data_IF_165953174247
#
_entry.id   IF_165953174247
#
_cell.length_a   1.000
_cell.length_b   1.000
_cell.length_c   1.000
_cell.angle_alpha   90.00
_cell.angle_beta   90.00
_cell.angle_gamma   90.00
#
_symmetry.space_group_name_H-M   'P 1'
#
loop_
_entity.id
_entity.type
_entity.pdbx_description
1 polymer ?
#
# COMPACT_ATOMS: atom_id res chain seq x y z
N UNK A 1 -37.54 58.60 1.68
CA UNK A 1 -37.22 56.93 1.23
C UNK A 1 -36.80 57.21 0.02
N UNK A 2 -35.57 56.80 -0.06
CA UNK A 2 -35.04 56.39 -1.15
C UNK A 2 -34.98 54.88 -1.28
N UNK A 3 -35.12 54.53 -2.35
CA UNK A 3 -34.87 53.13 -2.96
C UNK A 3 -33.66 52.49 -2.42
N UNK A 4 -33.53 51.37 -1.65
CA UNK A 4 -32.57 49.93 -1.80
C UNK A 4 -33.05 49.16 -3.13
N UNK A 5 -31.97 49.29 -4.31
CA UNK A 5 -32.20 48.15 -5.52
C UNK A 5 -31.23 46.97 -5.07
N UNK A 6 -31.33 46.18 -5.01
CA UNK A 6 -30.77 44.50 -4.64
C UNK A 6 -29.51 44.36 -5.71
N UNK A 7 -28.33 44.32 -5.56
CA UNK A 7 -27.41 44.29 -6.07
C UNK A 7 -26.82 42.53 -7.34
N UNK A 8 -28.09 41.71 -6.83
CA UNK A 8 -28.08 40.54 -7.76
C UNK A 8 -28.84 40.23 -8.94
N UNK A 9 -29.19 41.76 -9.62
CA UNK A 9 -29.96 41.88 -11.59
C UNK A 9 -29.30 42.88 -12.11
N UNK A 10 -28.12 41.96 -12.57
CA UNK A 10 -27.48 42.95 -13.22
C UNK A 10 -27.15 41.61 -14.52
N UNK A 11 -27.62 41.51 -15.86
CA UNK A 11 -28.21 40.72 -16.51
C UNK A 11 -26.90 40.53 -17.56
N UNK A 12 -25.36 40.98 -16.92
CA UNK A 12 -24.27 41.10 -17.65
C UNK A 12 -23.22 39.84 -16.96
N UNK A 13 -23.18 40.06 -15.76
CA UNK A 13 -21.75 38.88 -14.88
C UNK A 13 -22.00 37.68 -15.84
N UNK A 14 -23.17 36.74 -15.87
CA UNK A 14 -22.77 35.50 -16.47
C UNK A 14 -22.29 35.65 -18.38
N UNK A 15 -22.35 36.42 -19.10
CA UNK A 15 -22.06 36.53 -20.47
C UNK A 15 -20.53 36.60 -20.04
N UNK A 16 -20.21 37.38 -18.89
CA UNK A 16 -18.56 38.01 -18.93
C UNK A 16 -18.09 36.91 -18.36
N UNK A 17 -18.74 35.88 -16.96
CA UNK A 17 -18.19 34.92 -16.61
C UNK A 17 -18.20 33.66 -17.94
N UNK A 18 -18.89 33.23 -18.64
CA UNK A 18 -18.80 32.51 -19.69
C UNK A 18 -17.94 33.01 -20.92
N UNK A 19 -17.77 34.26 -20.86
CA UNK A 19 -16.39 35.14 -22.07
C UNK A 19 -15.05 34.50 -21.22
N UNK A 20 -14.78 34.86 -19.83
CA UNK A 20 -13.54 34.17 -19.45
C UNK A 20 -13.68 33.02 -19.69
N UNK A 21 -14.15 31.78 -19.11
CA UNK A 21 -14.22 30.58 -19.36
C UNK A 21 -14.07 29.97 -21.00
N UNK A 22 -14.34 30.53 -21.91
CA UNK A 22 -14.05 30.70 -22.85
C UNK A 22 -12.71 31.09 -23.51
N UNK A 23 -12.29 32.27 -22.76
CA UNK A 23 -11.15 32.45 -23.02
C UNK A 23 -9.78 31.28 -22.05
N UNK A 24 -9.79 31.19 -21.42
CA UNK A 24 -9.21 30.59 -20.22
C UNK A 24 -9.09 29.02 -21.32
N UNK A 25 -10.03 28.19 -21.82
CA UNK A 25 -10.26 27.41 -22.84
C UNK A 25 -9.29 27.51 -24.04
N UNK A 26 -9.79 28.39 -24.78
CA UNK A 26 -8.75 28.62 -26.30
C UNK A 26 -7.10 29.15 -25.43
N UNK A 27 -6.64 29.92 -24.53
CA UNK A 27 -5.66 29.69 -23.61
C UNK A 27 -4.43 28.31 -23.65
N UNK A 28 -5.78 27.69 -23.44
CA UNK A 28 -5.04 26.35 -22.54
C UNK A 28 -4.94 25.24 -24.26
N UNK A 29 -6.01 25.64 -25.11
CA UNK A 29 -6.01 24.85 -26.04
C UNK A 29 -4.68 25.54 -27.38
N UNK A 30 -4.22 27.05 -26.99
CA UNK A 30 -3.37 27.81 -27.50
C UNK A 30 -2.23 27.12 -27.01
N UNK A 31 -1.75 26.92 -25.83
CA UNK A 31 -0.66 26.69 -25.19
C UNK A 31 -0.37 24.80 -25.20
N UNK A 32 -1.37 24.32 -25.42
CA UNK A 32 -1.39 22.47 -25.85
C UNK A 32 0.08 22.41 -26.96
N UNK A 33 0.04 22.78 -28.22
CA UNK A 33 1.06 22.80 -28.83
C UNK A 33 2.61 22.98 -28.65
N UNK A 34 2.54 24.49 -27.96
CA UNK A 34 3.30 24.77 -27.14
C UNK A 34 4.51 23.76 -26.22
N UNK A 35 3.15 23.61 -25.20
CA UNK A 35 3.70 22.11 -23.95
C UNK A 35 4.05 21.43 -24.98
N UNK A 36 3.79 20.79 -25.98
CA UNK A 36 4.07 19.67 -26.69
C UNK A 36 5.43 20.07 -27.58
N UNK A 37 6.20 21.43 -27.71
CA UNK A 37 6.76 21.10 -28.63
C UNK A 37 8.10 21.74 -27.41
N UNK A 38 8.12 22.46 -26.30
CA UNK A 38 9.15 22.90 -25.41
C UNK A 38 8.73 22.54 -23.93
N UNK A 39 7.63 21.33 -23.43
CA UNK A 39 7.75 20.46 -22.56
C UNK A 39 8.97 19.29 -21.83
N UNK A 40 9.25 19.07 -21.30
CA UNK A 40 10.18 17.84 -21.01
C UNK A 40 9.96 16.96 -21.91
N UNK A 41 10.67 16.22 -22.70
CA UNK A 41 10.23 15.24 -24.09
C UNK A 41 10.48 14.04 -22.93
N UNK A 42 9.82 12.61 -22.90
CA UNK A 42 10.60 11.32 -22.26
C UNK A 42 11.59 11.56 -23.19
N UNK A 43 12.37 10.62 -22.48
CA UNK A 43 13.85 10.25 -22.57
C UNK A 43 13.59 9.14 -23.60
N UNK A 44 14.21 9.04 -24.90
CA UNK A 44 13.82 8.21 -25.70
C UNK A 44 14.87 6.97 -25.53
N UNK A 45 14.43 5.53 -25.05
CA UNK A 45 16.11 4.65 -24.61
C UNK A 45 17.01 4.03 -25.48
N UNK A 46 18.11 4.55 -25.05
CA UNK A 46 19.24 4.03 -25.55
C UNK A 46 19.39 2.90 -25.78
N UNK A 47 20.33 2.71 -27.07
CA UNK A 47 20.76 1.43 -27.20
C UNK A 47 21.39 0.58 -26.29
N UNK A 48 21.24 -0.60 -26.01
CA UNK A 48 22.42 -1.65 -25.91
C UNK A 48 23.60 -2.00 -26.02
N UNK A 49 24.17 -1.34 -25.04
CA UNK A 49 25.72 -2.07 -25.40
C UNK A 49 25.87 -3.69 -25.04
N UNK A 50 26.48 -3.75 -26.02
CA UNK A 50 27.37 -5.15 -25.61
C UNK A 50 28.61 -5.16 -24.88
N UNK A 51 28.13 -6.60 -23.82
CA UNK A 51 29.15 -7.08 -22.82
C UNK A 51 30.32 -7.28 -24.05
N UNK A 52 31.13 -6.62 -23.36
CA UNK A 52 32.86 -6.65 -23.56
C UNK A 52 33.06 -7.86 -22.61
N UNK A 53 34.05 -9.14 -23.10
CA UNK A 53 34.40 -10.00 -21.89
C UNK A 53 35.55 -9.31 -21.27
N UNK A 54 35.99 -9.48 -19.90
CA UNK A 54 37.56 -9.26 -19.50
C UNK A 54 37.24 -10.65 -18.94
N UNK A 55 38.52 -10.73 -18.19
CA UNK A 55 39.31 -12.39 -18.14
C UNK A 55 39.25 -12.81 -17.11
N UNK A 56 39.17 -14.07 -16.75
CA UNK A 56 38.73 -14.46 -15.55
C UNK A 56 39.95 -14.36 -15.05
N UNK A 57 40.03 -14.47 -13.23
CA UNK A 57 40.86 -14.21 -12.54
C UNK A 57 40.59 -15.66 -11.96
N UNK A 58 41.17 -16.21 -11.94
CA UNK A 58 41.27 -17.88 -10.42
C UNK A 58 42.04 -17.47 -9.49
N UNK A 59 40.68 -17.28 -8.01
CA UNK A 59 41.10 -17.41 -7.47
C UNK A 59 40.56 -18.63 -6.05
N UNK A 60 41.11 -19.99 -5.92
CA UNK A 60 41.29 -20.78 -5.12
C UNK A 60 40.75 -20.28 -3.95
N UNK A 61 39.01 -21.34 -3.63
CA UNK A 61 38.46 -21.05 -2.09
C UNK A 61 39.61 -21.47 -0.96
N UNK A 62 39.22 -21.00 -0.06
CA UNK A 62 39.70 -21.55 1.26
C UNK A 62 38.62 -21.66 2.06
N UNK A 63 38.50 -22.93 3.22
CA UNK A 63 37.25 -23.33 3.56
C UNK A 63 36.77 -22.39 4.56
N UNK A 64 35.47 -21.88 4.41
CA UNK A 64 35.09 -21.69 5.98
C UNK A 64 33.82 -22.87 6.04
N UNK A 65 33.93 -22.91 7.62
CA UNK A 65 32.92 -24.05 8.14
C UNK A 65 31.67 -23.75 7.95
N UNK A 66 31.35 -25.18 7.54
CA UNK A 66 30.33 -25.89 6.94
C UNK A 66 29.29 -25.83 8.33
N UNK A 67 28.13 -24.87 8.20
CA UNK A 67 26.92 -25.02 8.90
C UNK A 67 26.18 -25.96 8.16
N UNK A 68 26.14 -26.71 8.43
CA UNK A 68 25.06 -28.53 7.77
C UNK A 68 23.80 -27.66 7.35
N UNK A 69 23.46 -27.38 6.34
CA UNK A 69 22.48 -26.81 5.50
C UNK A 69 21.71 -28.45 5.35
N UNK A 70 20.54 -29.46 6.12
CA UNK A 70 20.41 -30.15 6.02
C UNK A 70 19.50 -30.31 4.91
N UNK A 71 20.31 -31.13 3.91
CA UNK A 71 19.98 -31.38 2.36
C UNK A 71 18.03 -31.87 2.52
N UNK A 72 17.38 -31.09 2.26
CA UNK A 72 15.93 -31.13 2.21
C UNK A 72 16.07 -32.74 0.77
N UNK A 73 16.11 -33.70 1.14
CA UNK A 73 15.84 -34.92 0.46
C UNK A 73 14.82 -34.74 -0.18
N UNK A 74 14.06 -35.44 -1.09
CA UNK A 74 12.54 -35.27 -1.17
C UNK A 74 12.22 -36.23 -1.09
N UNK A 75 11.25 -36.20 -0.31
CA UNK A 75 10.26 -37.71 -0.26
C UNK A 75 9.92 -38.25 -1.27
N UNK A 76 10.70 -39.01 -1.95
CA UNK A 76 10.13 -40.27 -2.70
C UNK A 76 9.00 -41.08 -1.75
N UNK A 77 8.29 -40.82 -1.14
CA UNK A 77 7.77 -41.50 -0.46
C UNK A 77 6.42 -41.78 -0.85
N UNK A 78 4.98 -42.15 -0.75
CA UNK A 78 3.20 -42.61 -0.48
C UNK A 78 2.75 -41.05 -0.64
N UNK A 79 2.25 -40.69 -1.50
CA UNK A 79 1.40 -39.68 -1.60
C UNK A 79 1.21 -38.93 0.12
N UNK A 80 1.14 -37.87 0.23
CA UNK A 80 1.10 -37.20 1.50
C UNK A 80 0.03 -36.02 1.16
N UNK A 81 -1.20 -36.79 2.02
CA UNK A 81 -2.44 -35.66 1.80
C UNK A 81 -3.47 -36.01 3.31
N UNK A 82 -3.82 -35.06 3.50
CA UNK A 82 -4.43 -35.40 4.61
C UNK A 82 -6.20 -36.06 4.30
N UNK A 83 -6.90 -36.73 5.29
CA UNK A 83 -8.05 -37.32 4.69
C UNK A 83 -9.54 -36.52 5.15
N UNK A 84 -9.38 -35.57 5.93
CA UNK A 84 -10.12 -34.62 6.46
C UNK A 84 -9.59 -32.85 6.97
N UNK A 85 -10.55 -32.28 6.35
CA UNK A 85 -10.66 -30.76 7.36
C UNK A 85 -10.32 -30.69 8.22
N UNK A 86 -9.10 -29.76 8.68
CA UNK A 86 -8.93 -29.43 9.77
C UNK A 86 -8.26 -27.93 9.80
N UNK A 87 -7.82 -27.77 11.34
CA UNK A 87 -8.25 -26.09 11.44
C UNK A 87 -6.89 -25.65 12.31
N UNK A 88 -6.27 -24.96 12.38
CA UNK A 88 -4.95 -24.22 12.87
C UNK A 88 -5.26 -23.14 14.06
N UNK A 89 -5.35 -22.77 15.03
CA UNK A 89 -5.28 -21.07 15.23
C UNK A 89 -4.01 -20.70 16.06
N UNK A 90 -3.55 -19.93 15.36
CA UNK A 90 -2.19 -19.50 16.32
C UNK A 90 -2.88 -17.84 16.89
N UNK A 91 -2.11 -17.83 18.19
CA UNK A 91 -2.07 -16.41 19.00
C UNK A 91 -1.62 -16.21 19.90
N UNK A 92 -1.36 -14.97 19.95
CA UNK A 92 -0.95 -14.44 21.05
C UNK A 92 -1.51 -12.97 21.62
N UNK A 93 -0.58 -11.70 21.77
CA UNK A 93 -1.21 -10.48 22.38
C UNK A 93 -1.90 -9.58 21.28
N UNK A 94 -1.19 -9.60 19.91
CA UNK A 94 -1.54 -8.73 19.11
C UNK A 94 -2.49 -9.34 17.82
N UNK A 95 -2.36 -10.94 17.73
CA UNK A 95 -3.28 -11.46 16.55
C UNK A 95 -4.13 -12.66 17.06
N UNK A 96 -4.97 -13.22 16.05
CA UNK A 96 -5.38 -14.34 16.13
C UNK A 96 -5.48 -14.81 14.45
N UNK A 97 -4.94 -16.10 14.25
CA UNK A 97 -4.87 -16.31 12.74
C UNK A 97 -4.77 -17.47 12.61
N UNK A 98 -5.94 -18.45 11.87
CA UNK A 98 -6.66 -19.05 11.87
C UNK A 98 -6.49 -19.74 10.52
N UNK A 99 -5.20 -21.09 10.57
CA UNK A 99 -5.08 -21.94 9.10
C UNK A 99 -6.44 -23.14 8.79
N UNK A 100 -6.63 -22.74 7.57
CA UNK A 100 -7.04 -24.69 7.25
C UNK A 100 -5.62 -25.05 6.98
N UNK A 101 -6.11 -26.47 6.75
CA UNK A 101 -5.23 -27.38 6.22
C UNK A 101 -5.83 -27.80 4.68
N UNK A 102 -6.55 -26.89 4.49
CA UNK A 102 -7.11 -26.69 2.62
C UNK A 102 -6.08 -26.00 1.95
N UNK A 103 -5.17 -26.18 1.12
CA UNK A 103 -4.65 -25.38 0.18
C UNK A 103 -3.46 -25.17 1.55
N UNK A 104 -3.16 -25.28 2.57
CA UNK A 104 -2.48 -24.25 3.54
C UNK A 104 -2.45 -23.20 3.89
N UNK A 105 -3.72 -22.77 3.95
CA UNK A 105 -3.95 -21.18 4.00
C UNK A 105 -4.52 -20.50 5.61
N UNK A 106 -4.48 -19.18 5.09
CA UNK A 106 -5.27 -18.22 5.84
C UNK A 106 -6.83 -17.99 5.81
N UNK A 107 -7.57 -18.54 6.72
CA UNK A 107 -9.27 -18.67 7.03
C UNK A 107 -9.84 -16.82 7.42
N UNK A 108 -8.64 -16.68 8.69
CA UNK A 108 -9.28 -15.47 9.30
C UNK A 108 -7.71 -14.62 10.20
N UNK A 109 -7.37 -13.49 10.12
CA UNK A 109 -6.65 -12.62 10.40
C UNK A 109 -7.03 -11.33 11.43
N UNK A 110 -6.97 -11.74 12.72
CA UNK A 110 -7.91 -10.62 13.58
C UNK A 110 -6.64 -9.63 14.47
N UNK A 111 -6.94 -8.74 14.63
CA UNK A 111 -6.16 -7.92 14.91
C UNK A 111 -6.72 -7.31 16.57
N UNK A 112 -6.23 -7.65 17.33
CA UNK A 112 -6.83 -8.19 18.73
C UNK A 112 -6.67 -6.57 19.18
N UNK A 113 -5.90 -5.69 18.97
CA UNK A 113 -5.63 -4.41 19.46
C UNK A 113 -6.36 -3.34 18.57
N UNK A 114 -7.51 -3.43 17.70
CA UNK A 114 -8.29 -2.96 16.85
C UNK A 114 -9.44 -3.86 16.61
N UNK A 115 -10.60 -2.36 16.74
CA UNK A 115 -11.55 -3.01 16.17
C UNK A 115 -11.98 -2.87 14.63
N UNK A 116 -13.26 -3.34 14.36
CA UNK A 116 -13.98 -3.09 13.38
C UNK A 116 -15.05 -1.55 13.10
N UNK A 117 -15.84 -1.20 12.54
CA UNK A 117 -16.86 0.19 12.58
C UNK A 117 -17.92 -0.41 13.46
N UNK A 118 -18.33 -1.47 13.94
CA UNK A 118 -19.21 -1.70 14.65
C UNK A 118 -18.73 -2.11 16.14
N UNK A 119 -17.64 -1.55 16.42
CA UNK A 119 -16.69 -2.08 17.56
C UNK A 119 -16.75 -3.76 17.70
N UNK A 120 -16.74 -4.73 17.08
CA UNK A 120 -16.08 -6.07 17.30
C UNK A 120 -14.40 -6.08 16.72
N UNK A 121 -14.27 -7.27 16.80
CA UNK A 121 -13.04 -7.59 16.19
C UNK A 121 -12.80 -7.28 15.20
N UNK A 122 -11.11 -6.92 14.78
CA UNK A 122 -11.33 -6.33 13.70
C UNK A 122 -10.64 -7.00 12.78
N UNK A 123 -11.09 -7.96 11.92
CA UNK A 123 -10.90 -9.33 11.09
C UNK A 123 -10.11 -8.34 9.52
N UNK A 124 -9.23 -9.14 9.28
CA UNK A 124 -8.56 -8.55 8.34
C UNK A 124 -8.21 -9.42 6.91
N UNK A 125 -9.23 -10.70 7.03
CA UNK A 125 -9.69 -11.12 5.66
C UNK A 125 -10.99 -10.98 5.24
N UNK A 126 -10.65 -10.49 4.17
CA UNK A 126 -12.16 -9.61 3.47
C UNK A 126 -13.14 -10.93 2.91
N UNK A 127 -14.16 -11.57 3.95
CA UNK A 127 -14.83 -12.72 3.55
C UNK A 127 -15.31 -12.99 2.18
N UNK A 128 -16.13 -11.83 1.56
CA UNK A 128 -16.59 -11.99 0.15
C UNK A 128 -15.87 -12.17 -0.95
N UNK A 129 -14.22 -11.75 -0.60
CA UNK A 129 -13.22 -11.40 -1.48
C UNK A 129 -12.52 -12.92 -1.72
N UNK A 130 -12.33 -13.37 -0.59
CA UNK A 130 -11.83 -14.72 -0.15
C UNK A 130 -12.60 -15.56 -0.35
N UNK A 131 -13.83 -15.50 -0.37
CA UNK A 131 -14.38 -16.55 -1.11
C UNK A 131 -14.17 -16.81 -3.01
N UNK A 132 -14.53 -15.54 -3.65
CA UNK A 132 -13.67 -15.52 -4.93
C UNK A 132 -12.57 -15.68 -5.50
N UNK A 133 -11.81 -15.12 -4.49
CA UNK A 133 -10.21 -14.52 -4.99
C UNK A 133 -9.31 -15.27 -4.61
N UNK A 134 -9.16 -16.21 -3.32
CA UNK A 134 -8.41 -17.22 -2.55
C UNK A 134 -8.70 -16.65 -1.48
N UNK A 135 -7.99 -17.42 -0.51
CA UNK A 135 -7.39 -16.65 0.92
C UNK A 135 -5.90 -16.63 1.04
N UNK A 136 -6.02 -15.67 1.95
CA UNK A 136 -4.47 -14.76 2.20
C UNK A 136 -3.34 -16.23 2.47
N UNK A 137 -2.04 -16.54 2.10
CA UNK A 137 -1.21 -17.36 2.12
C UNK A 137 -1.63 -18.54 1.51
N UNK A 138 -2.34 -18.11 0.44
CA UNK A 138 -2.07 -19.06 -0.91
C UNK A 138 -1.48 -18.76 -2.33
N UNK A 139 -0.94 -19.89 -2.87
CA UNK A 139 0.09 -19.68 -3.54
C UNK A 139 -0.32 -19.62 -5.32
N UNK A 140 0.38 -18.20 -5.48
CA UNK A 140 0.94 -17.82 -7.08
C UNK A 140 1.46 -18.78 -7.32
N UNK A 141 1.08 -19.20 -8.82
CA UNK A 141 2.18 -20.18 -9.95
C UNK A 141 1.27 -19.74 -11.06
N UNK A 142 1.91 -19.40 -11.85
CA UNK A 142 1.65 -19.14 -13.34
C UNK A 142 0.16 -20.16 -14.23
N UNK A 143 1.04 -21.81 -14.10
CA UNK A 143 0.22 -22.15 -14.73
C UNK A 143 -1.40 -22.62 -13.67
N UNK A 144 -2.25 -22.00 -14.51
CA UNK A 144 -3.77 -21.92 -13.53
C UNK A 144 -4.27 -22.97 -12.71
N UNK A 145 -3.96 -24.00 -13.56
CA UNK A 145 -4.68 -25.16 -13.19
C UNK A 145 -3.70 -25.95 -12.10
N UNK A 146 -2.52 -25.87 -12.15
CA UNK A 146 -1.94 -26.55 -10.86
C UNK A 146 -1.60 -25.10 -9.71
N UNK A 147 -2.30 -23.93 -10.14
CA UNK A 147 -2.54 -23.03 -8.67
C UNK A 147 -3.60 -23.25 -8.10
N UNK A 148 -4.92 -23.97 -9.23
CA UNK A 148 -5.83 -24.06 -7.99
C UNK A 148 -6.10 -25.08 -7.84
N UNK A 149 -5.31 -26.09 -8.29
CA UNK A 149 -4.86 -27.86 -7.34
C UNK A 149 -4.25 -27.64 -5.84
N UNK A 150 -3.01 -27.16 -6.09
CA UNK A 150 -2.16 -26.91 -4.85
C UNK A 150 -3.03 -25.71 -4.03
N UNK A 151 -3.88 -24.78 -4.15
CA UNK A 151 -4.81 -24.58 -3.60
C UNK A 151 -6.04 -24.71 -2.68
N UNK A 152 -6.31 -26.03 -3.47
CA UNK A 152 -7.62 -26.83 -2.95
C UNK A 152 -7.23 -28.05 -2.02
N UNK A 153 -5.90 -28.54 -2.60
CA UNK A 153 -5.72 -30.07 -1.79
C UNK A 153 -5.77 -30.34 -0.50
N UNK A 154 -6.02 -31.39 0.16
CA UNK A 154 -5.78 -31.25 1.93
C UNK A 154 -4.45 -31.31 2.12
N UNK A 155 -3.59 -30.63 2.95
CA UNK A 155 -2.54 -30.83 3.24
C UNK A 155 -2.22 -31.29 4.84
N UNK A 156 -1.22 -32.27 5.05
CA UNK A 156 -0.84 -32.84 6.17
C UNK A 156 -0.43 -31.56 7.24
N UNK A 157 -0.93 -31.29 7.99
CA UNK A 157 -0.58 -29.91 9.00
C UNK A 157 0.76 -30.78 10.12
N UNK A 158 1.58 -30.09 10.38
CA UNK A 158 2.64 -30.79 11.52
C UNK A 158 1.78 -30.71 12.79
N UNK A 159 0.98 -29.39 12.92
CA UNK A 159 -0.13 -29.27 14.26
C UNK A 159 -1.24 -28.95 13.90
N UNK A 160 -2.14 -29.39 14.74
CA UNK A 160 -3.51 -28.85 14.81
C UNK A 160 -3.92 -28.08 16.06
N UNK A 161 -5.47 -27.57 15.72
CA UNK A 161 -5.76 -27.50 17.27
C UNK A 161 -5.55 -25.76 17.56
N UNK A 162 -5.62 -25.31 18.91
CA UNK A 162 -4.68 -24.16 19.46
C UNK A 162 -3.41 -24.60 19.44
N UNK A 163 -2.92 -23.01 19.40
CA UNK A 163 -1.50 -22.87 19.62
C UNK A 163 -1.25 -21.02 19.96
N UNK A 164 -0.12 -20.85 21.11
CA UNK A 164 -0.07 -19.66 21.01
C UNK A 164 1.55 -19.59 20.50
N UNK A 165 1.63 -18.40 20.48
CA UNK A 165 3.11 -17.91 19.71
C UNK A 165 4.39 -17.83 21.13
N UNK A 166 5.30 -17.73 20.88
CA UNK A 166 5.85 -19.01 19.52
C UNK A 166 5.73 -20.27 19.22
N UNK A 167 5.80 -19.98 17.44
CA UNK A 167 4.97 -21.68 17.52
C UNK A 167 5.24 -21.74 15.78
N UNK A 168 5.66 -22.73 15.44
CA UNK A 168 5.88 -22.97 13.75
C UNK A 168 4.49 -24.31 13.73
N UNK A 169 3.89 -24.21 12.53
CA UNK A 169 3.52 -25.18 11.94
C UNK A 169 3.90 -25.49 10.13
N UNK A 170 4.04 -26.46 9.88
CA UNK A 170 4.31 -26.78 8.29
C UNK A 170 3.13 -27.56 7.67
N UNK A 171 2.86 -27.66 6.96
CA UNK A 171 1.93 -28.01 5.76
C UNK A 171 2.54 -28.63 4.34
N UNK A 172 2.09 -29.89 4.58
CA UNK A 172 2.83 -30.81 3.37
C UNK A 172 1.97 -31.64 2.80
N UNK A 173 1.88 -31.66 1.27
CA UNK A 173 1.64 -32.09 0.52
C UNK A 173 2.28 -32.71 -0.50
N UNK A 174 1.88 -33.38 -1.09
CA UNK A 174 2.75 -34.79 -2.04
C UNK A 174 1.85 -35.76 -3.10
N UNK A 175 2.17 -35.73 -4.45
CA UNK A 175 1.40 -36.63 -5.51
C UNK A 175 2.71 -37.35 -6.05
N UNK A 176 1.81 -37.46 -7.18
CA UNK A 176 2.79 -38.03 -8.30
C UNK A 176 3.76 -37.20 -9.29
N UNK A 177 2.97 -36.04 -9.44
CA UNK A 177 3.51 -34.76 -10.13
C UNK A 177 3.94 -33.83 -9.14
N UNK A 178 3.32 -33.38 -8.35
CA UNK A 178 3.46 -32.02 -7.33
C UNK A 178 4.00 -32.51 -5.60
N UNK A 179 5.20 -31.89 -5.26
CA UNK A 179 5.19 -31.62 -3.67
C UNK A 179 5.11 -30.67 -3.47
N UNK A 180 4.24 -30.06 -2.15
CA UNK A 180 4.34 -28.59 -1.83
C UNK A 180 4.88 -28.53 -0.51
N UNK A 181 5.90 -27.82 0.06
CA UNK A 181 5.82 -27.66 1.91
C UNK A 181 5.88 -26.41 2.29
N UNK A 182 4.70 -25.91 3.02
CA UNK A 182 4.76 -24.77 3.37
C UNK A 182 5.24 -24.64 4.76
N UNK A 183 6.43 -23.82 5.48
CA UNK A 183 6.31 -23.45 6.40
C UNK A 183 6.05 -22.26 6.81
N UNK A 184 5.41 -22.13 8.61
CA UNK A 184 4.99 -20.49 8.86
C UNK A 184 5.31 -20.58 10.73
N UNK A 185 6.60 -20.00 10.13
CA UNK A 185 6.91 -19.45 12.28
C UNK A 185 6.35 -18.03 12.74
N UNK A 186 6.23 -18.31 14.12
CA UNK A 186 5.40 -17.23 14.22
C UNK A 186 6.08 -16.29 15.52
N UNK A 187 6.13 -15.19 15.93
CA UNK A 187 6.70 -14.35 17.41
C UNK A 187 5.71 -13.83 17.99
N UNK A 188 5.85 -13.10 18.96
CA UNK A 188 4.99 -11.56 19.39
C UNK A 188 4.85 -10.59 18.75
N UNK A 189 5.44 -10.63 17.50
CA UNK A 189 5.12 -9.59 16.60
C UNK A 189 4.40 -9.29 15.56
N UNK A 190 3.71 -8.53 14.73
CA UNK A 190 3.06 -8.87 13.84
C UNK A 190 3.93 -9.29 11.98
N UNK A 191 4.86 -10.06 12.12
CA UNK A 191 5.86 -10.45 11.40
C UNK A 191 5.64 -12.22 11.32
N UNK A 192 5.22 -12.98 10.16
CA UNK A 192 5.13 -14.24 10.10
C UNK A 192 6.39 -14.68 8.91
N UNK A 193 6.96 -15.29 9.92
CA UNK A 193 8.45 -15.76 8.67
C UNK A 193 7.68 -17.14 7.10
N UNK A 194 7.68 -17.16 5.97
CA UNK A 194 7.00 -17.64 5.25
C UNK A 194 8.37 -18.36 4.63
N UNK A 195 8.20 -20.02 4.63
CA UNK A 195 8.81 -20.82 3.55
C UNK A 195 7.89 -21.39 2.65
N UNK A 196 7.88 -21.57 1.24
CA UNK A 196 7.23 -22.19 0.35
C UNK A 196 8.06 -22.85 -0.52
N UNK A 197 7.94 -23.98 -0.49
CA UNK A 197 8.92 -25.14 -1.30
C UNK A 197 7.70 -25.52 -2.50
N UNK A 198 7.46 -25.74 -3.39
CA UNK A 198 6.86 -26.63 -4.77
C UNK A 198 7.84 -27.12 -5.36
N UNK A 199 7.78 -28.07 -6.11
CA UNK A 199 8.18 -28.77 -6.62
C UNK A 199 7.53 -29.49 -7.75
N UNK A 200 7.32 -29.48 -9.11
CA UNK A 200 6.50 -30.41 -10.23
C UNK A 200 7.49 -31.23 -11.27
N UNK A 201 6.80 -32.23 -11.60
CA UNK A 201 7.75 -33.36 -12.13
C UNK A 201 8.92 -33.56 -11.84
N UNK A 202 9.59 -33.46 -11.23
CA UNK A 202 10.63 -33.53 -10.26
C UNK A 202 11.84 -32.35 -10.16
N UNK A 203 11.24 -31.50 -11.18
CA UNK A 203 11.98 -29.71 -11.10
C UNK A 203 11.29 -28.85 -9.75
N UNK A 204 11.91 -27.78 -9.15
CA UNK A 204 11.36 -26.96 -8.37
C UNK A 204 10.89 -25.75 -9.38
N UNK A 205 9.40 -25.21 -8.88
CA UNK A 205 8.79 -24.61 -9.54
C UNK A 205 8.63 -23.26 -8.66
N UNK A 206 8.73 -21.93 -9.22
CA UNK A 206 7.86 -20.55 -8.19
C UNK A 206 7.32 -20.68 -8.04
N UNK A 207 6.66 -20.76 -7.19
CA UNK A 207 5.74 -20.38 -5.81
C UNK A 207 5.54 -19.59 -5.20
N UNK A 208 5.06 -18.36 -5.39
CA UNK A 208 4.71 -17.02 -4.70
C UNK A 208 3.78 -17.36 -3.35
N UNK A 209 3.77 -16.66 -2.67
CA UNK A 209 2.61 -16.66 -1.45
C UNK A 209 1.91 -15.44 -1.51
N UNK A 210 0.79 -15.24 -1.41
CA UNK A 210 0.09 -14.34 -1.49
C UNK A 210 -0.96 -13.59 -0.66
N UNK A 211 -1.69 -12.31 -0.72
CA UNK A 211 -2.22 -11.70 -0.17
C UNK A 211 -3.29 -11.80 -1.25
N UNK A 212 -4.68 -11.88 -1.39
CA UNK A 212 -5.14 -12.24 -2.78
C UNK A 212 -5.69 -11.47 -3.00
N UNK A 213 -6.67 -10.40 -2.12
CA UNK A 213 -7.72 -9.35 -2.31
C UNK A 213 -8.33 -8.72 -1.32
N UNK A 214 -8.12 -7.52 -1.22
CA UNK A 214 -8.62 -6.60 -0.22
C UNK A 214 -8.43 -6.34 0.93
N UNK A 215 -8.76 -6.01 2.08
CA UNK A 215 -9.22 -5.99 3.53
C UNK A 215 -10.24 -5.63 4.40
N UNK A 216 -10.51 -6.52 5.21
CA UNK A 216 -11.94 -6.49 6.22
C UNK A 216 -12.15 -5.57 6.68
N UNK A 217 -11.51 -4.58 6.82
CA UNK A 217 -12.02 -3.18 7.25
C UNK A 217 -12.56 -2.34 6.46
N UNK A 218 -12.80 -2.38 5.23
CA UNK A 218 -12.58 -2.18 3.86
C UNK A 218 -14.89 -1.89 3.86
N UNK A 219 -15.03 -0.75 4.01
CA UNK A 219 -16.56 -0.94 4.22
C UNK A 219 -17.41 0.31 2.90
N UNK A 220 -17.00 0.87 2.51
CA UNK A 220 -17.09 2.04 1.85
C UNK A 220 -16.43 2.33 0.41
N UNK A 221 -16.76 3.21 -0.51
CA UNK A 221 -16.09 2.99 -1.63
C UNK A 221 -14.85 3.86 -1.69
N UNK A 222 -14.52 5.23 -0.81
CA UNK A 222 -13.15 5.59 -0.28
C UNK A 222 -12.22 4.42 0.33
N UNK A 223 -12.53 3.75 1.43
CA UNK A 223 -11.56 2.88 1.95
C UNK A 223 -11.45 2.04 0.73
N UNK A 224 -11.93 1.35 -0.11
CA UNK A 224 -11.61 0.78 -1.11
C UNK A 224 -10.55 1.27 -2.43
N UNK A 225 -11.51 2.52 -2.79
CA UNK A 225 -10.12 3.39 -3.78
C UNK A 225 -9.12 3.96 -2.81
N UNK A 226 -8.53 4.21 -1.89
CA UNK A 226 -7.40 4.05 -1.19
C UNK A 226 -6.29 3.02 -1.15
N UNK A 227 -6.92 2.16 -1.65
CA UNK A 227 -5.96 0.45 -1.48
C UNK A 227 -4.64 1.02 -2.74
N UNK A 228 -3.54 0.79 -2.35
CA UNK A 228 -2.36 0.84 -3.15
C UNK A 228 -1.38 -0.37 -3.28
N UNK A 229 -0.84 -0.58 -4.26
CA UNK A 229 0.17 -1.51 -4.07
C UNK A 229 1.51 -0.40 -3.61
N UNK A 230 2.11 -1.10 -2.87
CA UNK A 230 3.36 0.19 -2.31
C UNK A 230 4.78 -1.43 -2.45
N UNK A 231 5.71 -0.64 -2.90
CA UNK A 231 6.76 -1.47 -2.67
C UNK A 231 8.15 -0.63 -2.51
N UNK A 232 9.52 -1.02 -1.85
CA UNK A 232 10.22 -0.39 -1.75
C UNK A 232 11.98 -0.78 -2.63
N UNK A 233 12.38 -0.70 -3.21
CA UNK A 233 13.47 -0.39 -3.71
C UNK A 233 14.21 0.54 -3.83
N UNK A 234 15.86 0.18 -3.16
CA UNK A 234 16.74 0.57 -1.99
C UNK A 234 16.15 1.53 -1.23
N UNK A 235 16.62 3.11 -1.71
CA UNK A 235 15.92 3.85 -0.67
C UNK A 235 14.27 4.61 -0.60
N UNK A 236 13.73 3.95 -2.27
CA UNK A 236 12.83 4.63 -2.66
C UNK A 236 11.48 3.79 -2.35
N UNK A 237 10.34 4.58 -2.19
CA UNK A 237 9.20 4.25 -1.56
C UNK A 237 8.13 4.16 -3.05
N UNK A 238 7.82 3.33 -3.99
CA UNK A 238 6.92 3.23 -5.06
C UNK A 238 5.29 3.00 -4.59
N UNK A 239 4.24 4.04 -4.97
CA UNK A 239 3.17 3.28 -4.72
C UNK A 239 2.47 3.35 -5.94
N UNK A 240 1.60 2.38 -6.51
CA UNK A 240 0.51 2.59 -7.14
C UNK A 240 -0.82 2.42 -7.07
N UNK A 241 -1.28 3.49 -7.14
CA UNK A 241 -2.81 3.85 -7.02
C UNK A 241 -3.94 2.65 -7.92
N UNK A 242 -4.76 2.19 -7.29
CA UNK A 242 -5.63 1.04 -8.23
C UNK A 242 -6.15 1.22 -9.50
N UNK A 243 -5.89 2.65 -9.95
CA UNK A 243 -6.25 2.63 -11.26
C UNK A 243 -5.17 2.92 -12.19
N UNK A 244 -3.91 2.89 -11.57
CA UNK A 244 -2.64 2.19 -12.63
C UNK A 244 -2.01 0.75 -12.51
N UNK A 245 -2.69 0.03 -12.11
CA UNK A 245 -2.73 -1.67 -11.91
C UNK A 245 -3.66 -2.52 -12.59
N UNK A 246 -3.03 -3.08 -14.18
CA UNK A 246 -3.66 -4.05 -14.73
C UNK A 246 -3.50 -5.47 -13.94
N UNK A 247 -4.88 -6.31 -13.59
CA UNK A 247 -4.41 -7.60 -12.78
C UNK A 247 -3.41 -8.68 -13.75
N UNK A 248 -2.47 -9.07 -12.73
CA UNK A 248 -1.67 -10.15 -13.53
C UNK A 248 -0.36 -9.64 -13.92
N UNK A 249 0.25 -8.63 -13.77
CA UNK A 249 1.32 -8.37 -14.01
C UNK A 249 2.31 -8.66 -13.08
N UNK A 250 3.59 -9.34 -13.50
CA UNK A 250 4.70 -9.24 -12.89
C UNK A 250 5.79 -8.00 -12.85
N UNK A 251 5.90 -7.52 -11.67
CA UNK A 251 6.93 -6.49 -11.57
C UNK A 251 8.08 -7.26 -10.81
N UNK A 252 9.18 -7.19 -11.70
CA UNK A 252 10.51 -7.73 -11.28
C UNK A 252 11.13 -6.54 -10.24
N UNK A 253 11.65 -7.47 -9.13
CA UNK A 253 12.78 -6.65 -8.08
C UNK A 253 13.55 -6.28 -8.99
N UNK A 254 14.74 -5.98 -8.02
CA UNK A 254 14.71 -6.15 -6.51
C UNK A 254 13.87 -5.05 -5.77
N UNK A 255 13.54 -6.07 -4.05
CA UNK A 255 12.26 -5.45 -3.55
C UNK A 255 13.16 -5.40 -2.06
N UNK A 256 13.20 -4.32 -1.23
CA UNK A 256 13.48 -4.91 0.23
C UNK A 256 12.16 -5.20 0.91
N UNK A 257 11.11 -4.18 0.36
CA UNK A 257 9.74 -4.86 0.97
C UNK A 257 9.02 -4.55 -0.45
N UNK A 258 7.75 -5.37 -0.25
CA UNK A 258 6.35 -5.04 -1.60
C UNK A 258 4.99 -5.73 -1.07
N UNK A 259 4.26 -5.33 -1.59
CA UNK A 259 2.94 -5.59 -1.28
C UNK A 259 1.37 -4.79 -1.43
N UNK A 260 0.75 -5.15 -1.08
CA UNK A 260 -0.44 -4.30 -0.79
C UNK A 260 -0.83 -3.58 0.54
N UNK A 261 -1.54 -2.27 0.40
CA UNK A 261 -1.78 -1.82 1.72
C UNK A 261 -3.10 -0.76 1.41
N UNK A 262 -4.27 -0.26 2.44
CA UNK A 262 -4.78 0.63 2.33
C UNK A 262 -4.05 1.85 3.26
N UNK A 263 -5.44 2.96 3.96
CA UNK A 263 -4.88 3.77 4.51
C UNK A 263 -4.45 3.32 5.87
N UNK A 264 -5.13 2.26 6.51
CA UNK A 264 -4.76 1.86 7.51
C UNK A 264 -3.91 0.95 7.91
N UNK A 265 -3.61 -0.24 7.11
CA UNK A 265 -3.45 -1.34 7.41
C UNK A 265 -2.11 -1.83 6.14
N UNK A 266 -1.35 -2.55 6.20
CA UNK A 266 -0.66 -3.16 5.12
C UNK A 266 -0.34 -4.99 5.06
N UNK A 267 -0.21 -5.51 4.24
CA UNK A 267 0.30 -6.97 3.98
C UNK A 267 1.17 -6.94 2.99
N UNK A 268 2.88 -6.85 3.12
CA UNK A 268 3.80 -6.69 3.10
C UNK A 268 5.00 -7.47 3.14
N UNK A 269 5.50 -8.13 2.27
CA UNK A 269 6.34 -9.32 2.10
C UNK A 269 7.64 -8.60 1.69
N UNK A 270 8.33 -9.00 2.56
CA UNK A 270 9.86 -8.89 3.21
C UNK A 270 10.69 -10.23 2.74
N UNK A 271 11.47 -10.51 1.69
CA UNK A 271 12.47 -11.35 0.46
C UNK A 271 13.01 -11.25 1.73
N UNK A 272 14.24 -12.53 2.23
CA UNK A 272 15.46 -13.03 2.48
C UNK A 272 16.90 -12.20 1.47
N UNK A 273 16.05 -12.77 0.18
CA UNK A 273 17.02 -12.32 -1.25
C UNK A 273 16.48 -11.40 -1.92
N UNK A 274 16.51 -9.29 -1.47
CA UNK A 274 15.93 -8.38 -1.96
C UNK A 274 16.25 -8.54 -3.73
N UNK A 275 17.29 -9.33 -3.89
CA UNK A 275 17.68 -9.19 -5.25
C UNK A 275 17.02 -10.42 -6.89
N UNK A 276 16.54 -11.13 -6.06
CA UNK A 276 15.90 -12.30 -6.37
C UNK A 276 14.32 -12.61 -5.71
N UNK A 277 13.49 -11.87 -6.32
CA UNK A 277 12.05 -11.52 -6.04
C UNK A 277 11.59 -10.86 -7.02
N UNK A 278 10.44 -11.41 -7.36
CA UNK A 278 9.26 -10.30 -7.87
C UNK A 278 7.49 -10.20 -7.40
N UNK A 279 7.01 -9.41 -7.84
CA UNK A 279 5.61 -9.43 -7.02
C UNK A 279 4.80 -8.94 -8.38
N UNK A 280 3.97 -9.97 -8.22
CA UNK A 280 2.17 -10.36 -9.34
C UNK A 280 1.17 -9.77 -8.44
N UNK A 281 0.97 -8.17 -9.21
CA UNK A 281 0.12 -7.17 -8.93
C UNK A 281 -1.50 -8.02 -9.25
N UNK A 282 -2.54 -8.04 -8.21
CA UNK A 282 -3.68 -8.10 -8.93
C UNK A 282 -4.66 -7.24 -8.78
N UNK A 283 -5.80 -7.20 -9.50
CA UNK A 283 -6.72 -6.43 -9.45
C UNK A 283 -8.27 -7.02 -10.17
N UNK A 284 -8.68 -7.18 -8.46
CA UNK A 284 -10.27 -7.67 -8.45
C UNK A 284 -11.31 -6.50 -8.64
N UNK A 285 -12.45 -7.41 -8.43
CA UNK A 285 -13.45 -6.52 -8.26
C UNK A 285 -14.55 -7.37 -7.76
N UNK A 286 -15.37 -6.39 -6.28
CA UNK A 286 -16.14 -7.14 -5.61
C UNK A 286 -17.77 -6.10 -6.24
N UNK A 287 -18.96 -6.79 -5.78
CA UNK A 287 -20.08 -5.98 -5.22
C UNK A 287 -20.38 -6.02 -4.07
N UNK A 288 -20.42 -4.83 -3.47
CA UNK A 288 -20.81 -4.18 -2.04
C UNK A 288 -21.73 -3.33 -1.70
N UNK A 289 -22.84 -3.35 -0.41
CA UNK A 289 -24.42 -3.22 -0.78
C UNK A 289 -23.91 -1.70 -0.56
N UNK A 290 -24.50 -1.00 -1.20
CA UNK A 290 -24.79 0.42 -1.52
C UNK A 290 -24.48 1.04 -0.10
N UNK A 291 -25.87 0.64 1.15
CA UNK A 291 -26.02 0.73 2.47
C UNK A 291 -25.87 -0.64 3.21
N UNK A 292 -24.81 -0.48 4.12
CA UNK A 292 -24.32 -1.76 4.43
C UNK A 292 -24.83 -1.58 6.55
N UNK A 293 -25.76 -0.64 6.33
CA UNK A 293 -26.90 -0.55 7.54
C UNK A 293 -27.86 -0.58 7.43
N UNK A 294 -28.02 -1.26 6.01
CA UNK A 294 -29.33 -1.81 5.49
C UNK A 294 -29.40 -3.02 4.15
N UNK A 295 -28.78 -4.26 4.77
CA UNK A 295 -28.07 -4.76 3.62
C UNK A 295 -29.50 -5.77 3.28
N UNK A 296 -30.85 -5.75 3.70
CA UNK A 296 -31.98 -6.24 2.65
C UNK A 296 -32.04 -5.32 1.56
N UNK A 297 -31.71 -3.90 0.74
CA UNK A 297 -31.31 -3.30 0.33
C UNK A 297 -30.32 -4.36 -1.08
N UNK A 298 -30.77 -4.58 -1.95
CA UNK A 298 -30.14 -5.31 -3.59
C UNK A 298 -29.40 -4.62 -3.97
N UNK A 299 -29.51 -3.35 -4.04
CA UNK A 299 -28.12 -2.10 -4.79
C UNK A 299 -26.87 -2.58 -3.96
N UNK A 300 -26.02 -3.05 -4.93
CA UNK A 300 -24.54 -3.36 -4.96
C UNK A 300 -24.13 -2.16 -5.56
N UNK A 301 -22.56 -1.69 -5.12
CA UNK A 301 -21.79 -1.29 -5.69
C UNK A 301 -20.68 -2.17 -6.35
N UNK A 302 -19.78 -1.36 -7.83
CA UNK A 302 -19.05 -2.39 -7.94
C UNK A 302 -17.63 -1.88 -7.08
N UNK A 303 -17.12 -2.57 -6.79
CA UNK A 303 -15.59 -1.68 -5.95
C UNK A 303 -14.42 -2.21 -6.26
N UNK A 304 -13.59 -1.74 -6.74
CA UNK A 304 -12.32 -2.96 -7.27
C UNK A 304 -11.27 -2.94 -5.68
N UNK A 305 -10.36 -3.75 -5.69
CA UNK A 305 -9.73 -4.62 -4.77
C UNK A 305 -8.32 -4.92 -5.40
N UNK A 306 -7.42 -4.56 -4.32
CA UNK A 306 -6.12 -4.61 -4.84
C UNK A 306 -5.49 -5.97 -4.30
N UNK A 307 -4.60 -7.13 -4.53
CA UNK A 307 -3.81 -7.74 -4.28
C UNK A 307 -2.37 -7.94 -4.47
N UNK A 308 -1.09 -8.90 -4.30
CA UNK A 308 -0.44 -8.96 -4.34
C UNK A 308 0.45 -10.56 -4.02
N UNK A 309 0.80 -11.47 -4.94
CA UNK A 309 1.93 -12.41 -4.76
C UNK A 309 3.36 -12.01 -4.61
N UNK A 310 3.94 -12.18 -3.89
CA UNK A 310 5.47 -12.03 -3.71
C UNK A 310 6.50 -13.19 -3.97
N UNK A 311 7.80 -13.81 -4.34
CA UNK A 311 8.37 -14.48 -4.05
C UNK A 311 9.42 -14.69 -5.16
N UNK A 312 10.35 -15.75 -4.87
CA UNK A 312 11.30 -16.12 -5.82
C UNK A 312 10.99 -16.46 -7.08
N UNK A 313 11.29 -15.85 -8.24
CA UNK A 313 11.16 -16.74 -9.72
C UNK A 313 11.81 -17.77 -9.55
N UNK A 314 13.03 -17.91 -9.33
CA UNK A 314 13.98 -18.79 -9.11
C UNK A 314 14.66 -20.37 -8.69
N UNK A 315 13.15 -20.11 -7.90
CA UNK A 315 13.34 -21.71 -6.37
C UNK A 315 12.23 -21.29 -5.47
N UNK A 316 13.04 -22.26 -4.71
CA UNK A 316 11.84 -21.80 -3.08
C UNK A 316 11.87 -20.55 -2.76
N UNK A 317 10.72 -19.82 -2.52
CA UNK A 317 10.69 -18.71 -1.77
C UNK A 317 10.45 -18.50 0.06
N UNK A 318 11.59 -18.05 0.49
CA UNK A 318 12.11 -17.94 1.92
C UNK A 318 11.74 -16.28 2.13
N UNK A 319 10.55 -15.82 2.76
CA UNK A 319 10.23 -14.53 3.39
C UNK A 319 9.65 -14.31 4.84
N UNK A 320 9.83 -12.70 4.71
CA UNK A 320 8.71 -12.54 6.10
C UNK A 320 7.52 -11.87 5.58
N UNK A 321 6.26 -12.05 6.04
CA UNK A 321 5.42 -11.23 5.62
C UNK A 321 4.89 -10.42 6.97
N UNK A 322 4.66 -9.11 7.06
CA UNK A 322 4.16 -8.15 7.68
C UNK A 322 2.40 -7.66 7.59
N UNK A 323 1.81 -7.99 8.24
CA UNK A 323 0.25 -7.91 8.19
C UNK A 323 -0.20 -7.66 9.75
N UNK A 324 -0.57 -5.99 9.44
CA UNK A 324 -0.80 -5.20 10.56
C UNK A 324 -0.72 -3.77 10.24
N UNK A 325 -1.23 -3.05 11.04
CA UNK A 325 -1.68 -1.08 11.40
C UNK A 325 -0.46 -0.63 10.88
N UNK A 326 -0.85 0.38 10.29
CA UNK A 326 0.32 1.56 10.10
C UNK A 326 0.74 2.48 11.07
N UNK A 327 0.98 1.50 12.24
CA UNK A 327 1.59 2.50 13.24
C UNK A 327 2.99 3.07 13.27
N UNK A 328 3.36 3.70 13.51
CA UNK A 328 4.63 4.39 13.65
C UNK A 328 5.48 3.43 14.46
N UNK A 329 5.36 3.19 16.06
CA UNK A 329 5.94 2.28 17.00
C UNK A 329 5.67 1.04 16.24
N UNK A 330 4.89 0.32 16.05
CA UNK A 330 4.44 -0.97 15.49
C UNK A 330 5.61 -1.26 14.19
N UNK A 331 5.81 -0.37 12.96
CA UNK A 331 6.64 -0.10 11.67
C UNK A 331 8.20 -0.02 12.41
N UNK A 332 8.58 0.89 13.49
CA UNK A 332 9.39 1.05 13.67
C UNK A 332 10.42 -0.09 14.01
N UNK A 333 9.30 -0.88 14.99
CA UNK A 333 10.29 -2.22 15.42
C UNK A 333 10.16 -3.41 14.40
N UNK A 334 9.97 -3.52 13.18
CA UNK A 334 10.19 -4.59 12.26
C UNK A 334 11.09 -3.74 11.67
N UNK A 335 12.33 -4.58 11.22
CA UNK A 335 13.59 -4.29 10.79
C UNK A 335 13.48 -5.18 9.53
N UNK A 336 14.10 -4.20 8.37
CA UNK A 336 14.42 -4.77 7.48
C UNK A 336 15.78 -4.38 6.86
N UNK A 337 16.97 -5.05 7.38
CA UNK A 337 18.24 -4.94 7.26
C UNK A 337 18.40 -5.09 5.76
N UNK A 338 18.05 -4.85 4.68
CA UNK A 338 18.51 -4.86 3.33
C UNK A 338 18.33 -3.50 3.03
N UNK A 339 17.98 -2.75 3.64
CA UNK A 339 17.63 -1.42 2.98
C UNK A 339 19.40 -0.60 3.97
N UNK A 340 20.18 -0.15 2.86
CA UNK A 340 21.06 0.94 3.24
C UNK A 340 20.62 1.93 3.21
N UNK A 341 21.34 2.79 4.99
CA UNK A 341 20.73 3.93 5.56
C UNK A 341 20.42 4.18 6.81
N UNK A 342 19.62 5.46 7.15
CA UNK A 342 19.09 5.21 8.34
C UNK A 342 17.91 4.87 8.92
N UNK A 343 17.27 4.34 8.02
CA UNK A 343 15.53 3.65 8.27
C UNK A 343 15.74 2.41 7.58
N UNK A 344 16.63 1.45 8.42
CA UNK A 344 16.48 -0.05 8.24
C UNK A 344 14.66 -0.77 8.74
N UNK A 345 13.49 -0.47 8.30
CA UNK A 345 12.22 -0.25 9.00
C UNK A 345 11.17 0.33 8.12
N UNK A 346 9.91 -0.48 8.64
CA UNK A 346 8.90 -0.43 7.92
C UNK A 346 8.04 1.30 7.56
N UNK A 347 8.56 1.94 8.95
CA UNK A 347 7.94 3.12 9.12
C UNK A 347 7.52 4.03 7.57
N UNK A 348 8.16 3.77 6.58
CA UNK A 348 8.32 4.32 5.16
C UNK A 348 6.95 3.60 4.29
N UNK A 349 5.37 3.19 5.27
CA UNK A 349 4.32 2.60 4.93
C UNK A 349 3.72 3.78 4.65
N UNK A 350 4.06 4.50 6.03
CA UNK A 350 3.47 5.92 6.13
C UNK A 350 3.20 6.50 5.36
N UNK A 351 2.20 7.01 4.44
CA UNK A 351 2.19 8.06 3.66
C UNK A 351 1.85 9.62 4.27
N UNK A 352 2.71 9.68 4.40
CA UNK A 352 2.56 11.66 4.90
C UNK A 352 2.20 12.86 3.42
N UNK A 353 1.87 12.02 2.54
CA UNK A 353 1.72 12.67 1.31
C UNK A 353 3.18 14.20 1.03
N UNK A 354 2.50 15.01 0.07
CA UNK A 354 3.36 16.01 -0.43
C UNK A 354 3.82 16.93 0.76
N UNK A 355 3.18 17.14 1.74
CA UNK A 355 3.87 17.89 2.56
C UNK A 355 4.67 17.12 4.00
N UNK A 356 4.88 16.42 3.67
CA UNK A 356 5.66 14.97 4.58
C UNK A 356 6.63 15.86 5.41
N UNK A 357 7.49 16.25 5.05
CA UNK A 357 8.54 17.12 5.49
C UNK A 357 7.83 18.36 6.83
N UNK A 358 6.27 18.49 6.44
CA UNK A 358 5.69 19.37 7.48
C UNK A 358 5.02 18.40 8.43
N UNK A 359 4.08 17.61 7.08
CA UNK A 359 3.57 16.39 8.53
C UNK A 359 3.94 15.66 9.58
N UNK A 360 5.34 15.27 9.29
CA UNK A 360 5.87 14.03 10.24
C UNK A 360 6.15 14.73 11.31
N UNK A 361 7.15 15.69 11.19
CA UNK A 361 7.58 16.93 12.74
C UNK A 361 5.85 17.07 13.36
N UNK A 362 5.05 17.44 12.65
CA UNK A 362 3.64 17.76 13.37
C UNK A 362 3.16 16.58 14.40
N UNK A 363 2.89 15.42 13.69
CA UNK A 363 2.47 14.37 13.44
C UNK A 363 3.34 13.96 15.16
N UNK A 364 4.72 14.03 15.08
CA UNK A 364 5.73 13.50 16.00
C UNK A 364 5.70 14.35 17.45
N UNK A 365 5.33 15.83 17.36
CA UNK A 365 5.24 16.84 18.35
C UNK A 365 3.50 16.24 18.92
N UNK A 366 2.89 16.13 17.60
CA UNK A 366 1.24 15.73 18.52
C UNK A 366 1.10 14.39 18.96
N UNK A 367 2.31 13.58 18.69
CA UNK A 367 2.11 12.14 19.90
C UNK A 367 2.68 12.66 21.07
N UNK A 368 3.67 13.60 20.61
CA UNK A 368 4.42 13.50 22.29
C UNK A 368 3.70 13.93 23.12
N UNK A 369 3.18 15.50 22.86
CA UNK A 369 2.13 16.12 23.57
C UNK A 369 0.75 14.99 24.14
N UNK A 370 0.45 14.14 23.18
CA UNK A 370 -0.42 13.10 23.51
C UNK A 370 0.28 12.64 25.01
N UNK A 371 1.25 11.71 24.73
CA UNK A 371 1.67 10.86 25.66
C UNK A 371 2.57 11.63 26.69
N UNK A 372 2.93 13.59 26.69
CA UNK A 372 3.52 13.53 27.98
C UNK A 372 2.49 14.40 28.68
N UNK A 373 1.69 15.28 27.99
CA UNK A 373 0.76 16.27 28.19
C UNK A 373 -0.72 15.61 28.93
N UNK A 374 -1.37 15.30 27.63
CA UNK A 374 -2.58 14.65 28.02
C UNK A 374 -2.84 13.69 27.30
N UNK A 375 -3.32 12.20 27.80
CA UNK A 375 -3.80 10.88 27.04
C UNK A 375 -5.14 11.13 25.92
N UNK A 376 -5.17 12.17 25.41
CA UNK A 376 -6.19 12.26 24.61
C UNK A 376 -6.00 13.27 23.31
N UNK A 377 -6.69 12.61 22.55
CA UNK A 377 -5.96 13.00 21.48
C UNK A 377 -6.40 14.44 20.52
N UNK A 378 -8.13 14.70 21.06
CA UNK A 378 -8.82 16.02 20.78
C UNK A 378 -7.78 16.85 21.88
N UNK A 379 -7.74 16.78 22.72
CA UNK A 379 -7.04 18.25 23.87
C UNK A 379 -5.38 18.11 22.93
N UNK A 380 -4.99 17.14 22.70
CA UNK A 380 -3.85 17.12 21.98
C UNK A 380 -3.42 18.25 20.81
N UNK A 381 -4.86 17.80 20.13
CA UNK A 381 -4.89 18.94 18.79
C UNK A 381 -5.56 20.50 19.13
N UNK A 382 -6.17 20.73 20.38
CA UNK A 382 -6.77 21.68 20.43
C UNK A 382 -5.28 22.35 21.08
N UNK A 383 -4.35 21.83 21.79
CA UNK A 383 -3.07 22.40 22.18
C UNK A 383 -2.22 22.89 21.49
N UNK A 384 -1.78 21.54 20.36
CA UNK A 384 -1.26 21.90 19.36
C UNK A 384 -1.64 23.26 18.29
N UNK A 385 -2.85 23.41 17.90
CA UNK A 385 -3.77 23.98 17.44
C UNK A 385 -3.72 25.55 17.82
N UNK A 386 -3.57 25.91 19.09
CA UNK A 386 -3.56 27.10 20.40
C UNK A 386 -1.96 27.49 19.90
N UNK A 387 -0.70 26.52 19.89
CA UNK A 387 0.60 26.72 20.19
C UNK A 387 1.02 27.30 19.04
N UNK A 388 0.80 26.95 17.89
CA UNK A 388 1.02 26.85 16.69
C UNK A 388 0.09 28.66 16.04
N UNK A 389 -1.42 28.58 16.44
CA UNK A 389 -2.13 29.86 16.82
C UNK A 389 -1.23 31.07 16.95
N UNK A 390 -0.55 30.96 17.87
CA UNK A 390 0.41 31.86 19.15
C UNK A 390 1.63 32.38 18.40
N UNK A 391 2.04 31.41 17.90
CA UNK A 391 3.52 31.37 17.14
C UNK A 391 3.48 31.99 15.67
N UNK A 392 2.47 31.90 15.22
CA UNK A 392 1.75 32.29 13.78
C UNK A 392 1.13 34.11 13.95
N UNK A 393 0.68 34.42 15.32
CA UNK A 393 0.39 35.97 15.88
C UNK A 393 0.85 37.02 15.32
N UNK A 394 2.14 36.98 15.37
CA UNK A 394 3.11 38.42 14.85
C UNK A 394 2.95 38.30 13.03
N UNK A 395 3.04 37.16 12.44
CA UNK A 395 3.16 37.20 10.77
C UNK A 395 1.52 37.21 10.46
N UNK A 396 0.42 36.95 11.44
CA UNK A 396 -1.05 37.09 11.34
C UNK A 396 -1.40 38.97 11.36
N UNK A 397 -0.55 39.01 12.12
CA UNK A 397 -0.95 40.63 12.67
C UNK A 397 -0.08 41.15 11.32
N UNK A 398 0.66 41.14 11.20
CA UNK A 398 1.82 42.11 10.05
C UNK A 398 1.10 41.47 8.88
N UNK A 399 0.16 40.61 8.19
CA UNK A 399 -0.65 40.12 7.07
C UNK A 399 -1.64 41.45 7.32
N UNK A 400 -2.87 41.66 8.08
CA UNK A 400 -3.26 42.53 8.65
C UNK A 400 -3.35 43.59 8.23
N UNK A 401 -2.03 44.08 9.05
CA UNK A 401 -1.75 45.61 8.54
C UNK A 401 -1.25 45.95 7.15
N UNK A 402 -0.37 44.84 6.43
CA UNK A 402 -0.62 44.61 5.26
C UNK A 402 -1.81 45.20 4.09
N UNK A 403 -2.89 44.24 4.45
CA UNK A 403 -4.23 44.40 3.89
C UNK A 403 -4.61 45.73 3.85
N UNK A 404 -4.72 45.88 5.60
CA UNK A 404 -5.31 47.74 5.42
C UNK A 404 -5.02 48.60 5.10
N UNK A 405 -3.21 48.32 4.66
CA UNK A 405 -2.66 49.70 4.06
C UNK A 405 -2.96 49.30 2.26
N UNK A 406 -3.38 47.96 1.65
CA UNK A 406 -4.44 47.78 0.85
C UNK A 406 -5.46 48.37 0.62
N UNK A 407 -6.34 48.14 1.48
CA UNK A 407 -7.83 48.52 1.20
C UNK A 407 -7.51 50.19 1.03
N UNK A 408 -6.92 51.10 2.01
CA UNK A 408 -6.68 52.62 1.60
C UNK A 408 -5.92 53.29 0.64
N UNK A 409 -5.15 52.58 -0.48
CA UNK A 409 -5.16 52.32 -1.80
C UNK A 409 -5.75 51.95 -3.16
N UNK A 410 -6.86 51.03 -2.59
CA UNK A 410 -8.14 50.52 -3.57
C UNK A 410 -8.30 51.37 -4.06
N UNK A 411 -9.16 52.52 -3.44
CA UNK A 411 -9.84 53.27 -4.24
C UNK A 411 -9.06 54.63 -5.27
N UNK A 412 -7.61 54.58 -4.84
CA UNK A 412 -6.71 55.19 -5.96
C UNK A 412 -6.43 54.08 -6.99
N UNK A 413 -6.33 53.08 -6.72
CA UNK A 413 -6.09 52.05 -7.75
C UNK A 413 -7.21 51.76 -8.64
N UNK A 414 -8.37 52.35 -8.18
CA UNK A 414 -9.58 52.37 -8.51
C UNK A 414 -9.86 53.56 -9.64
N UNK A 415 -9.62 54.61 -9.30
CA UNK A 415 -9.44 55.75 -10.06
C UNK A 415 -8.77 55.61 -11.59
N UNK A 416 -7.16 55.35 -11.39
CA UNK A 416 -6.16 54.80 -12.20
C UNK A 416 -6.81 53.77 -13.27
N UNK A 417 -7.19 53.24 -12.63
CA UNK A 417 -7.79 51.84 -13.73
C UNK A 417 -9.18 52.10 -14.59
N UNK A 418 -9.62 53.12 -13.79
CA UNK A 418 -10.45 53.61 -14.18
C UNK A 418 -10.49 54.85 -15.48
N UNK A 419 -9.54 55.78 -14.99
CA UNK A 419 -8.10 56.78 -16.23
C UNK A 419 -7.72 56.34 -17.38
N UNK A 420 -7.50 54.93 -16.89
CA UNK A 420 -6.56 53.97 -18.18
C UNK A 420 -7.57 52.74 -18.91
N UNK A 421 -9.04 52.76 -18.68
CA UNK A 421 -9.57 51.83 -18.91
C UNK A 421 -9.77 51.84 -20.35
N UNK A 422 -9.15 52.55 -21.16
CA UNK A 422 -9.39 52.90 -22.46
C UNK A 422 -8.15 52.22 -23.35
N UNK A 423 -6.88 52.31 -22.58
CA UNK A 423 -6.12 52.09 -23.33
C UNK A 423 -5.37 50.40 -22.75
N UNK A 424 -4.96 49.69 -23.92
CA UNK A 424 -4.93 48.10 -24.03
C UNK A 424 -3.23 47.98 -23.14
N UNK A 425 -3.39 47.01 -22.50
CA UNK A 425 -1.59 47.05 -21.47
C UNK A 425 -0.62 46.80 -22.26
N UNK A 426 -0.76 46.91 -23.67
CA UNK A 426 0.82 46.95 -24.58
C UNK A 426 0.19 47.94 -25.84
N UNK A 427 -0.32 48.87 -25.30
CA UNK A 427 -0.12 50.32 -26.19
C UNK A 427 0.94 51.45 -25.39
N UNK A 428 1.94 51.48 -26.25
CA UNK A 428 3.08 52.26 -25.98
C UNK A 428 2.95 53.70 -25.39
N UNK A 429 1.81 54.53 -25.48
CA UNK A 429 1.22 55.92 -25.21
C UNK A 429 0.73 55.64 -24.00
N UNK A 430 0.65 54.62 -23.10
CA UNK A 430 0.26 54.17 -21.75
C UNK A 430 0.95 54.81 -20.64
#
# INVERSE_FOLDING_TARGET
MPDFKNPQQEPGMERRLLLVFALTFLIILAFQPLVKKYGPQPAAPKPEQQTQNFPAATVSPKPAPTLSREQIVPPAGPGRQASSEDETVIENDLYKIRFTNRGGQVKSWILKKYTDERGGPLELVHAAAAEKYGLPLSLWIYDELLRNKVNSVLYVASQTGSLSAPAEITFEYSDHDVAVRKNFSFDHTYVVRVETSVQYKGGELPAFPMWPAGFGDQTNPSSYASSLIEYQYNTKIERLAIKKISGGNTIPGPFNWAGVADQYFSAVFLPDEPQNVAMVTRRNSIDVPKDRQKPENKETLKVDILGAAVGNPKGTTVERIYVGPKSLPVLESVRVPTISGTDQDLRGLVNFGFFGIIARPLFLWLKWTYSHIVPNWGWAIVIQTLIINIALLPLRVSQMKSMLKMQRVAPQIKSIQEKYKKYSLRDPKR
#
